data_IF_784072304188
#
_entry.id   IF_784072304188
#
_cell.length_a   1.000
_cell.length_b   1.000
_cell.length_c   1.000
_cell.angle_alpha   90.00
_cell.angle_beta   90.00
_cell.angle_gamma   90.00
#
_symmetry.space_group_name_H-M   'P 1'
#
loop_
_entity.id
_entity.type
_entity.pdbx_description
1 polymer ?
#
# COMPACT_ATOMS: atom_id res chain seq x y z
N UNK A 1 0.50 -18.99 17.05
CA UNK A 1 1.18 -17.81 16.79
C UNK A 1 1.59 -17.36 18.24
N UNK A 2 2.51 -16.86 18.29
CA UNK A 2 2.85 -15.91 19.37
C UNK A 2 2.15 -14.72 19.91
N UNK A 3 1.38 -14.40 20.36
CA UNK A 3 0.46 -13.46 20.80
C UNK A 3 1.44 -11.81 20.32
N UNK A 4 2.30 -11.97 21.43
CA UNK A 4 3.11 -10.80 21.41
C UNK A 4 3.63 -10.49 19.52
N UNK A 5 3.67 -11.21 18.61
CA UNK A 5 3.62 -11.02 17.50
C UNK A 5 2.60 -10.94 16.80
N UNK A 6 1.31 -11.51 16.98
CA UNK A 6 0.40 -11.06 16.13
C UNK A 6 -0.16 -10.07 16.55
N UNK A 7 0.12 -9.59 17.51
CA UNK A 7 -0.48 -7.89 17.98
C UNK A 7 0.49 -7.05 17.10
N UNK A 8 1.84 -7.40 17.45
CA UNK A 8 2.95 -6.48 16.58
C UNK A 8 2.73 -6.61 15.23
N UNK A 9 1.74 -7.44 14.67
CA UNK A 9 1.58 -7.67 12.90
C UNK A 9 0.28 -6.61 12.84
N UNK A 10 -0.70 -6.68 13.60
CA UNK A 10 -1.34 -6.34 13.57
C UNK A 10 -1.71 -4.71 13.96
N UNK A 11 -0.31 -4.09 14.67
CA UNK A 11 -0.07 -2.77 14.78
C UNK A 11 0.43 -2.32 13.73
N UNK A 12 1.79 -2.77 13.20
CA UNK A 12 1.90 -2.74 11.47
C UNK A 12 0.57 -2.49 10.62
N UNK A 13 -0.02 -3.83 10.01
CA UNK A 13 -1.21 -3.73 9.28
C UNK A 13 -1.57 -2.27 9.38
N UNK A 14 -2.72 -2.19 10.74
CA UNK A 14 -3.23 -0.78 11.15
C UNK A 14 -2.53 0.88 11.43
N UNK A 15 -1.20 0.14 11.30
CA UNK A 15 -0.39 1.63 11.71
C UNK A 15 -0.71 2.30 12.92
N UNK A 16 -0.78 1.66 13.86
CA UNK A 16 -0.91 1.63 15.33
C UNK A 16 0.55 1.79 16.14
N UNK A 17 1.01 3.22 16.29
CA UNK A 17 2.60 2.98 16.99
C UNK A 17 3.54 3.00 15.93
N UNK A 18 3.09 2.94 14.63
CA UNK A 18 4.45 1.90 13.51
C UNK A 18 4.27 2.97 12.14
N UNK A 19 5.82 3.46 11.98
CA UNK A 19 5.72 4.07 10.88
C UNK A 19 5.20 3.80 9.38
N UNK A 20 4.34 4.36 8.22
CA UNK A 20 3.91 3.86 7.39
C UNK A 20 5.31 3.52 6.49
N UNK A 21 5.44 2.83 5.82
CA UNK A 21 6.64 2.72 5.01
C UNK A 21 7.32 1.64 4.70
N UNK A 22 8.46 1.37 4.37
CA UNK A 22 9.03 -0.23 4.02
C UNK A 22 9.52 -1.19 5.93
N UNK A 23 8.57 -2.59 5.96
CA UNK A 23 9.34 -3.13 7.19
C UNK A 23 9.72 -4.35 6.49
N UNK A 24 11.08 -4.92 7.56
CA UNK A 24 11.25 -6.43 6.99
C UNK A 24 10.60 -7.19 8.38
N UNK A 25 9.81 -8.05 6.99
CA UNK A 25 9.12 -9.33 8.16
C UNK A 25 9.47 -10.45 8.73
N UNK A 26 10.58 -10.05 9.79
CA UNK A 26 11.96 -10.63 10.41
C UNK A 26 11.15 -10.64 11.96
N UNK A 27 11.30 -11.63 12.52
CA UNK A 27 11.32 -11.54 14.37
C UNK A 27 12.27 -12.83 14.70
N UNK A 28 13.32 -12.13 15.77
CA UNK A 28 14.25 -13.23 16.33
C UNK A 28 14.96 -13.68 15.13
N UNK A 29 15.41 -13.03 13.83
CA UNK A 29 16.20 -13.95 13.10
C UNK A 29 15.07 -14.72 12.18
N UNK A 30 13.59 -14.95 12.46
CA UNK A 30 13.12 -15.87 11.63
C UNK A 30 12.26 -14.83 10.44
N UNK A 31 11.86 -15.17 9.66
CA UNK A 31 10.77 -14.60 8.50
C UNK A 31 9.91 -14.71 8.35
N UNK A 32 8.57 -13.97 8.96
CA UNK A 32 7.43 -13.90 9.42
C UNK A 32 6.19 -13.54 8.54
N UNK A 33 6.68 -14.01 7.21
CA UNK A 33 5.55 -13.44 6.13
C UNK A 33 4.28 -14.38 6.00
N UNK A 34 4.33 -15.80 6.35
CA UNK A 34 3.34 -16.20 6.52
C UNK A 34 2.03 -15.60 7.87
N UNK A 35 2.37 -15.28 8.75
CA UNK A 35 1.75 -15.07 9.95
C UNK A 35 1.13 -13.63 9.21
N UNK A 36 2.06 -12.65 8.72
CA UNK A 36 1.81 -11.58 8.10
C UNK A 36 0.78 -11.78 7.35
N UNK A 37 0.82 -12.55 6.46
CA UNK A 37 -0.20 -12.74 5.31
C UNK A 37 -1.21 -12.95 6.17
N UNK A 38 -1.50 -13.99 7.15
CA UNK A 38 -2.77 -14.62 7.76
C UNK A 38 -3.29 -13.37 8.88
N UNK A 39 -2.53 -12.38 8.90
CA UNK A 39 -3.16 -11.04 9.68
C UNK A 39 -3.58 -10.29 8.58
N UNK A 40 -3.02 -10.06 7.36
CA UNK A 40 -3.95 -9.19 6.70
C UNK A 40 -4.93 -9.51 6.32
N UNK A 41 -5.53 -10.90 5.80
CA UNK A 41 -6.89 -11.07 5.65
C UNK A 41 -7.58 -11.44 6.61
N UNK A 42 -6.99 -11.50 8.07
CA UNK A 42 -7.61 -11.65 9.51
C UNK A 42 -8.46 -10.06 9.29
N UNK A 43 -7.38 -9.32 9.08
CA UNK A 43 -7.81 -7.77 9.33
C UNK A 43 -8.57 -7.17 8.07
N UNK A 44 -8.97 -7.90 6.97
CA UNK A 44 -9.59 -7.59 5.93
C UNK A 44 -9.19 -6.87 4.54
N UNK A 45 -7.74 -7.41 5.06
CA UNK A 45 -7.18 -7.09 4.13
C UNK A 45 -7.15 -8.27 2.04
N UNK A 46 -7.11 -8.34 1.27
CA UNK A 46 -7.07 -9.30 0.27
C UNK A 46 -6.28 -9.25 -1.03
N UNK A 47 -5.43 -10.02 -1.58
CA UNK A 47 -4.81 -10.09 -2.77
C UNK A 47 -5.45 -9.45 -4.26
N UNK A 48 -5.36 -8.39 -4.65
CA UNK A 48 -5.55 -7.49 -5.98
C UNK A 48 -4.77 -7.17 -6.86
N UNK A 49 -4.88 -6.58 -7.81
CA UNK A 49 -4.33 -6.25 -8.66
C UNK A 49 -4.28 -4.77 -8.68
N UNK A 50 -4.13 -3.85 -8.99
CA UNK A 50 -3.89 -2.22 -9.16
C UNK A 50 -5.38 -2.10 -10.19
N UNK A 51 -5.53 -3.01 -11.01
CA UNK A 51 -6.80 -2.74 -11.63
C UNK A 51 -8.32 -2.87 -11.27
N UNK A 52 -8.54 -4.21 -10.39
CA UNK A 52 -9.69 -4.86 -9.50
C UNK A 52 -9.63 -4.11 -8.99
N UNK A 53 -9.06 -3.15 -7.92
CA UNK A 53 -9.04 -2.56 -6.54
C UNK A 53 -10.33 -1.34 -7.06
N UNK A 54 -11.61 -1.87 -6.03
CA UNK A 54 -12.57 -1.08 -6.32
C UNK A 54 -12.90 0.27 -5.95
N UNK A 55 -12.43 1.14 -6.55
CA UNK A 55 -11.85 3.05 -5.87
C UNK A 55 -12.38 3.83 -6.83
N UNK A 56 -13.14 4.82 -6.44
CA UNK A 56 -13.44 6.20 -7.28
C UNK A 56 -12.51 7.25 -7.00
N UNK A 57 -12.46 8.26 -7.98
CA UNK A 57 -11.68 9.88 -8.01
C UNK A 57 -12.17 10.30 -6.09
N UNK A 58 -10.67 10.89 -5.89
CA UNK A 58 -10.74 11.51 -4.73
C UNK A 58 -11.03 9.91 -3.28
N UNK A 59 -10.73 8.72 -3.55
CA UNK A 59 -10.96 7.77 -2.85
C UNK A 59 -9.12 7.58 -2.69
N UNK A 60 -8.72 6.84 -1.30
CA UNK A 60 -7.39 6.18 -1.48
C UNK A 60 -7.74 4.99 -0.98
N UNK A 61 -6.85 3.59 -1.12
CA UNK A 61 -7.93 2.45 -0.33
C UNK A 61 -5.68 2.04 0.32
N UNK A 62 -5.90 1.48 1.40
CA UNK A 62 -4.34 1.54 2.02
C UNK A 62 -4.16 -0.60 1.09
N UNK A 63 -2.91 -0.53 1.37
CA UNK A 63 -2.34 -1.45 0.65
C UNK A 63 -0.64 -2.40 0.76
N UNK A 64 -0.68 -3.07 1.16
CA UNK A 64 0.62 -3.80 1.13
C UNK A 64 1.27 -4.49 -0.14
N UNK A 65 2.72 -4.26 -0.24
CA UNK A 65 3.35 -5.07 -1.46
C UNK A 65 4.00 -5.48 -1.01
N UNK A 66 4.56 -6.93 -1.05
CA UNK A 66 5.48 -7.82 -0.71
C UNK A 66 6.56 -7.89 -1.58
N UNK A 67 7.49 -7.85 -0.64
CA UNK A 67 9.02 -7.81 -2.07
C UNK A 67 9.99 -8.87 -0.59
N UNK A 68 9.92 -10.56 -1.36
CA UNK A 68 10.92 -11.09 -0.21
C UNK A 68 10.07 -11.19 1.18
N UNK A 69 11.01 -11.34 2.02
CA UNK A 69 10.60 -10.80 3.56
C UNK A 69 10.34 -9.44 3.84
N UNK A 70 10.25 -8.57 3.09
CA UNK A 70 10.00 -7.54 2.84
C UNK A 70 8.47 -6.77 2.58
N UNK A 71 7.80 -5.77 3.27
CA UNK A 71 6.41 -5.48 2.92
C UNK A 71 6.41 -3.57 2.30
N UNK A 72 6.56 -3.05 1.86
CA UNK A 72 5.56 -1.63 1.55
C UNK A 72 4.55 -1.49 1.35
N UNK A 73 3.93 -0.64 2.67
CA UNK A 73 2.86 0.12 2.99
C UNK A 73 2.69 1.13 1.78
N UNK A 74 1.40 1.22 1.11
CA UNK A 74 1.28 2.33 0.27
C UNK A 74 -0.30 2.54 0.39
N UNK A 75 -0.69 3.22 -1.05
CA UNK A 75 -2.34 3.09 -1.23
C UNK A 75 -1.94 2.97 -2.91
N UNK A 76 -3.76 2.14 -3.15
CA UNK A 76 -4.36 2.44 -4.07
C UNK A 76 -4.84 3.77 -3.93
N UNK A 77 -4.64 4.75 -5.62
CA UNK A 77 -5.09 5.70 -5.23
C UNK A 77 -5.88 5.85 -7.15
N UNK A 78 -6.34 7.20 -7.28
CA UNK A 78 -6.16 7.93 -8.77
C UNK A 78 -5.77 9.02 -8.21
N UNK A 79 -4.20 9.31 -9.44
CA UNK A 79 -3.94 10.50 -9.55
C UNK A 79 -4.29 11.60 -10.87
N UNK A 80 -4.98 12.49 -11.09
CA UNK A 80 -5.83 13.49 -11.85
C UNK A 80 -5.05 14.56 -12.33
N UNK A 81 -4.83 14.58 -13.38
CA UNK A 81 -3.61 15.56 -13.86
C UNK A 81 -4.52 16.40 -14.63
N UNK A 82 -6.05 16.03 -15.55
CA UNK A 82 -7.06 16.76 -15.72
C UNK A 82 -8.22 16.06 -15.42
N UNK A 83 -9.32 16.59 -15.99
CA UNK A 83 -10.31 15.92 -15.86
C UNK A 83 -10.87 14.56 -16.81
N UNK A 84 -9.76 15.00 -18.19
CA UNK A 84 -9.91 14.08 -18.79
C UNK A 84 -8.64 12.96 -19.04
N UNK A 85 -7.98 13.00 -18.26
CA UNK A 85 -6.70 12.60 -17.91
C UNK A 85 -6.53 12.13 -16.63
N UNK A 86 -6.46 10.44 -16.37
CA UNK A 86 -6.13 10.26 -15.01
C UNK A 86 -5.40 8.59 -14.55
N UNK A 87 -4.92 8.44 -14.12
CA UNK A 87 -4.53 7.23 -13.83
C UNK A 87 -4.44 6.67 -12.38
N UNK A 88 -4.62 5.13 -12.51
CA UNK A 88 -5.12 4.38 -11.31
C UNK A 88 -3.72 4.12 -11.06
N UNK A 89 -3.25 3.73 -9.25
CA UNK A 89 -2.21 3.60 -9.24
C UNK A 89 -1.89 3.08 -8.00
N UNK A 90 -0.75 1.79 -7.61
CA UNK A 90 -0.67 1.73 -6.48
C UNK A 90 0.74 2.39 -5.86
N UNK A 91 1.14 2.93 -4.98
CA UNK A 91 2.08 4.06 -4.65
C UNK A 91 2.45 3.86 -3.04
N UNK A 92 3.80 2.97 -3.01
CA UNK A 92 4.35 3.17 -1.91
C UNK A 92 4.72 4.93 -0.71
N UNK A 93 4.35 4.36 0.59
CA UNK A 93 4.48 5.77 1.28
C UNK A 93 5.98 6.19 1.14
N UNK A 94 6.78 5.41 1.24
CA UNK A 94 8.36 5.04 0.95
C UNK A 94 8.60 5.92 -0.11
N UNK A 95 9.33 7.50 -0.17
CA UNK A 95 9.98 7.75 -1.19
C UNK A 95 11.34 7.68 -1.77
N UNK A 96 11.76 7.88 -3.12
CA UNK A 96 13.29 7.29 -2.88
C UNK A 96 14.54 8.84 -2.54
N UNK A 97 14.89 8.69 -1.75
CA UNK A 97 16.25 9.76 -1.29
C UNK A 97 16.79 10.66 -2.45
N UNK A 98 16.78 10.68 -3.44
CA UNK A 98 17.21 10.76 -4.72
C UNK A 98 16.42 11.73 -5.38
N UNK A 99 15.24 11.31 -5.84
CA UNK A 99 14.32 12.41 -6.29
C UNK A 99 12.69 13.11 -5.59
N UNK A 100 12.49 11.78 -4.25
CA UNK A 100 11.50 11.99 -3.92
C UNK A 100 10.26 11.40 -4.54
N UNK A 101 10.18 10.54 -5.81
CA UNK A 101 9.54 9.59 -6.33
C UNK A 101 9.27 8.52 -5.02
N UNK A 102 7.93 8.03 -5.62
CA UNK A 102 7.64 6.84 -5.18
C UNK A 102 8.51 6.04 -5.38
N UNK A 103 8.96 4.81 -4.06
CA UNK A 103 10.24 3.75 -4.05
C UNK A 103 9.35 2.84 -5.13
N UNK A 104 8.03 2.60 -4.98
CA UNK A 104 7.88 1.62 -5.30
C UNK A 104 5.95 2.28 -5.86
N UNK A 105 5.87 1.43 -7.57
CA UNK A 105 4.81 2.23 -8.47
C UNK A 105 4.30 1.22 -8.81
N UNK A 106 2.55 0.84 -9.00
CA UNK A 106 2.72 -0.16 -9.87
C UNK A 106 1.29 0.65 -10.58
N UNK A 107 0.99 0.20 -12.12
CA UNK A 107 -0.23 0.35 -12.70
C UNK A 107 -1.01 -0.42 -13.42
N UNK A 108 -1.92 0.07 -13.24
CA UNK A 108 -3.13 -0.94 -14.47
C UNK A 108 -2.74 -1.93 -15.10
N UNK A 109 -1.48 -2.24 -15.88
CA UNK A 109 -0.56 -3.16 -16.38
C UNK A 109 0.06 -4.17 -15.38
N UNK A 110 0.40 -3.48 -14.45
CA UNK A 110 1.11 -4.48 -13.66
C UNK A 110 0.33 -5.68 -13.17
N UNK A 111 0.90 -6.98 -13.79
CA UNK A 111 0.06 -8.20 -13.13
C UNK A 111 0.51 -8.69 -11.67
N UNK A 112 1.44 -7.52 -10.95
CA UNK A 112 1.33 -7.95 -9.34
C UNK A 112 0.21 -7.48 -8.34
N UNK A 113 0.55 -8.57 -7.98
CA UNK A 113 -0.94 -8.51 -6.07
C UNK A 113 -0.15 -7.68 -5.19
N UNK A 114 -1.20 -6.55 -4.86
CA UNK A 114 -1.33 -6.05 -3.51
C UNK A 114 -2.09 -6.58 -2.63
N UNK A 115 -2.01 -6.57 -1.61
CA UNK A 115 -2.77 -7.20 -0.28
C UNK A 115 -3.60 -5.58 -0.05
N UNK A 116 -5.08 -5.14 -0.51
CA UNK A 116 -5.63 -4.41 0.02
C UNK A 116 -6.93 -4.34 0.66
N UNK A 117 -7.19 -3.37 1.27
CA UNK A 117 -8.61 -3.24 2.24
C UNK A 117 -9.46 -2.20 1.50
N UNK A 118 -10.44 -2.93 0.84
CA UNK A 118 -11.18 -1.64 -0.17
C UNK A 118 -12.55 -0.95 0.83
N UNK A 119 -12.65 -1.93 2.04
CA UNK A 119 -13.54 -1.49 3.26
C UNK A 119 -13.08 -0.49 4.03
N UNK A 120 -11.57 -0.36 4.09
CA UNK A 120 -11.01 0.85 4.87
C UNK A 120 -10.59 1.90 3.94
N UNK A 121 -11.17 2.12 2.60
CA UNK A 121 -11.08 3.44 2.14
C UNK A 121 -11.15 4.45 2.10
N UNK A 122 -10.06 6.09 2.25
CA UNK A 122 -10.39 7.25 2.55
C UNK A 122 -10.55 7.59 1.53
N UNK A 123 -11.23 9.00 1.71
CA UNK A 123 -11.54 10.00 1.46
C UNK A 123 -10.02 10.97 1.42
N UNK A 124 -9.55 11.47 -0.24
CA UNK A 124 -8.41 12.87 0.35
C UNK A 124 -8.89 13.26 -1.00
N UNK A 125 -8.16 14.54 -0.59
CA UNK A 125 -8.16 15.62 -1.30
C UNK A 125 -7.68 15.01 -3.18
N UNK A 126 -7.96 15.17 -4.16
CA UNK A 126 -7.56 14.88 -5.63
C UNK A 126 -5.96 15.74 -5.56
N UNK A 127 -4.81 14.95 -5.45
CA UNK A 127 -3.60 15.95 -6.05
C UNK A 127 -3.78 15.45 -7.15
N UNK A 128 -4.24 17.52 -7.50
CA UNK A 128 -3.81 18.08 -8.91
C UNK A 128 -2.53 18.33 -9.17
N UNK A 129 -1.53 17.41 -10.13
CA UNK A 129 -0.73 17.43 -10.60
C UNK A 129 -0.25 19.11 -11.50
N UNK A 130 -0.21 19.82 -10.79
CA UNK A 130 -0.03 21.28 -11.60
C UNK A 130 1.29 21.09 -12.88
N UNK A 131 1.57 20.87 -13.56
CA UNK A 131 2.34 20.60 -14.79
C UNK A 131 2.65 22.05 -14.75
N UNK A 132 4.43 21.93 -14.56
CA UNK A 132 4.90 23.29 -14.17
C UNK A 132 5.36 23.61 -15.53
N UNK A 133 4.73 23.96 -16.46
CA UNK A 133 4.95 23.90 -17.92
C UNK A 133 6.44 24.69 -17.62
N UNK A 134 7.54 24.25 -18.76
CA UNK A 134 9.04 25.47 -18.12
C UNK A 134 8.56 26.65 -19.19
#
# INVERSE_FOLDING_TARGET
MDKELADALDDLILGRGVARGRHELVSRGRPVRDEFLERLLANGFRPMTVREAPIEAGEKIPAFRLDGDAVDFGWIRWEIFTPKSRRKLFASERRRPDNSEWAVQLNLSSPEDVWASPERKEKHDVETVVAVNP
#
